data_IF_652322276301
#
_entry.id   IF_652322276301
#
_cell.length_a   1.000
_cell.length_b   1.000
_cell.length_c   1.000
_cell.angle_alpha   90.00
_cell.angle_beta   90.00
_cell.angle_gamma   90.00
#
_symmetry.space_group_name_H-M   'P 1'
#
loop_
_entity.id
_entity.type
_entity.pdbx_description
1 polymer ?
#
# COMPACT_ATOMS: atom_id res chain seq x y z
N UNK A 1 20.10 -23.32 22.99
CA UNK A 1 19.34 -21.89 23.31
C UNK A 1 19.42 -20.83 22.66
N UNK A 2 20.99 -20.56 22.13
CA UNK A 2 21.77 -19.12 21.55
C UNK A 2 21.45 -19.21 20.21
N UNK A 3 21.27 -20.19 19.27
CA UNK A 3 21.14 -20.52 17.72
C UNK A 3 19.78 -20.35 17.14
N UNK A 4 18.66 -20.65 18.42
CA UNK A 4 17.35 -20.57 17.99
C UNK A 4 17.03 -18.97 18.11
N UNK A 5 17.73 -18.03 19.12
CA UNK A 5 17.74 -16.90 19.39
C UNK A 5 18.25 -15.93 18.49
N UNK A 6 19.70 -16.20 17.70
CA UNK A 6 20.15 -15.94 16.59
C UNK A 6 19.16 -16.13 15.45
N UNK A 7 18.68 -16.70 15.27
CA UNK A 7 18.10 -17.12 13.83
C UNK A 7 16.71 -16.79 14.25
N UNK A 8 16.18 -16.21 15.30
CA UNK A 8 14.96 -15.33 15.39
C UNK A 8 15.33 -13.68 15.18
N UNK A 9 16.63 -13.35 15.35
CA UNK A 9 16.83 -11.94 15.65
C UNK A 9 17.27 -11.90 14.30
N UNK A 10 17.81 -12.72 13.04
CA UNK A 10 18.11 -12.55 12.05
C UNK A 10 16.90 -12.50 10.90
N UNK A 11 15.67 -13.00 11.21
CA UNK A 11 14.73 -13.12 10.57
C UNK A 11 13.38 -11.83 11.06
N UNK A 12 13.36 -11.37 12.22
CA UNK A 12 13.13 -9.86 12.51
C UNK A 12 13.67 -8.93 11.57
N UNK A 13 15.22 -9.11 11.83
CA UNK A 13 15.90 -7.70 10.87
C UNK A 13 15.21 -7.78 9.41
N UNK A 14 15.19 -8.81 8.82
CA UNK A 14 15.10 -9.04 7.09
C UNK A 14 13.37 -9.12 7.21
N UNK A 15 12.34 -9.23 8.18
CA UNK A 15 10.89 -9.14 8.00
C UNK A 15 10.72 -7.57 7.87
N UNK A 16 11.51 -6.59 9.18
CA UNK A 16 11.49 -4.90 8.81
C UNK A 16 11.97 -4.32 8.05
N UNK A 17 12.89 -5.10 7.51
CA UNK A 17 13.87 -4.55 5.88
C UNK A 17 12.91 -4.67 4.58
N UNK A 18 12.21 -5.80 4.90
CA UNK A 18 10.57 -6.35 4.10
C UNK A 18 9.45 -5.01 3.61
N UNK A 19 8.71 -4.83 5.24
CA UNK A 19 7.98 -3.96 4.99
C UNK A 19 8.22 -2.45 4.85
N UNK A 20 9.85 -1.89 5.06
CA UNK A 20 10.14 -0.42 4.67
C UNK A 20 10.53 -0.59 3.22
N UNK A 21 10.63 -1.45 2.62
CA UNK A 21 10.98 -1.55 1.31
C UNK A 21 9.51 -1.48 0.72
N UNK A 22 8.81 -2.33 1.09
CA UNK A 22 7.59 -2.43 0.25
C UNK A 22 6.48 -1.13 0.45
N UNK A 23 6.84 -0.42 1.35
CA UNK A 23 5.70 0.85 2.21
C UNK A 23 6.54 1.96 1.05
N UNK A 24 7.78 1.90 1.00
CA UNK A 24 8.44 2.95 0.09
C UNK A 24 7.59 3.18 -1.51
N UNK A 25 7.60 1.75 -1.68
CA UNK A 25 7.06 1.17 -3.25
C UNK A 25 5.68 1.61 -3.05
N UNK A 26 5.11 1.49 -2.60
CA UNK A 26 3.91 1.86 -2.44
C UNK A 26 3.38 3.45 -2.39
N UNK A 27 4.44 4.16 -1.25
CA UNK A 27 4.21 5.81 -1.75
C UNK A 27 4.31 6.01 -2.65
N UNK A 28 5.54 5.71 -3.26
CA UNK A 28 5.94 6.04 -4.83
C UNK A 28 5.02 5.48 -5.52
N UNK A 29 4.30 4.50 -5.80
CA UNK A 29 3.13 4.41 -6.44
C UNK A 29 2.35 5.38 -6.81
N UNK A 30 2.11 5.76 -5.44
CA UNK A 30 0.81 6.50 -4.68
C UNK A 30 0.86 7.77 -5.70
N UNK A 31 2.41 8.25 -5.39
CA UNK A 31 3.03 9.74 -5.97
C UNK A 31 2.74 10.04 -7.64
N UNK A 32 3.11 8.51 -7.99
CA UNK A 32 3.37 8.80 -9.63
C UNK A 32 2.21 8.71 -9.93
N UNK A 33 1.07 7.82 -9.66
CA UNK A 33 -0.53 7.74 -9.99
C UNK A 33 -0.82 8.94 -9.56
N UNK A 34 -0.95 9.54 -8.84
CA UNK A 34 -1.11 11.27 -8.45
C UNK A 34 -0.91 12.13 -9.40
N UNK A 35 0.64 11.87 -9.73
CA UNK A 35 0.46 12.79 -11.09
C UNK A 35 0.59 12.64 -12.12
N UNK A 36 0.18 11.23 -12.27
CA UNK A 36 -0.81 10.92 -13.64
C UNK A 36 -2.09 10.83 -13.63
N UNK A 37 -2.73 11.04 -12.96
CA UNK A 37 -3.94 11.36 -12.68
C UNK A 37 -4.63 13.19 -12.55
N UNK A 38 -3.43 14.20 -12.14
CA UNK A 38 -3.47 15.34 -12.52
C UNK A 38 -2.95 15.39 -13.66
N UNK A 39 -1.81 15.44 -14.23
CA UNK A 39 -1.93 15.29 -15.70
C UNK A 39 -2.55 15.07 -16.27
N UNK A 40 -3.45 14.40 -16.30
CA UNK A 40 -5.17 13.68 -17.41
C UNK A 40 -5.72 14.59 -17.19
N UNK A 41 -5.86 15.52 -16.03
CA UNK A 41 -7.20 16.73 -15.76
C UNK A 41 -6.65 17.55 -17.00
N UNK A 42 -5.37 17.67 -17.01
CA UNK A 42 -5.02 19.49 -17.13
C UNK A 42 -4.90 18.65 -19.20
N UNK A 43 -4.81 17.13 -19.43
CA UNK A 43 -4.18 17.35 -20.55
C UNK A 43 -5.68 17.09 -21.52
N UNK A 44 -6.84 17.71 -22.21
CA UNK A 44 -7.46 17.36 -22.95
C UNK A 44 -7.12 16.95 -24.42
N UNK A 45 -6.44 16.88 -24.30
CA UNK A 45 -5.69 16.36 -26.15
C UNK A 45 -5.98 14.46 -25.95
N UNK A 46 -6.37 14.32 -25.07
CA UNK A 46 -6.29 12.34 -25.20
C UNK A 46 -7.91 12.13 -24.48
N UNK A 47 -8.42 11.23 -25.27
CA UNK A 47 -9.70 10.56 -25.19
C UNK A 47 -9.23 9.12 -24.31
N UNK A 48 -9.89 9.54 -22.98
CA UNK A 48 -9.67 8.89 -21.57
C UNK A 48 -10.55 7.86 -21.61
N UNK A 49 -11.14 6.49 -21.32
CA UNK A 49 -12.12 5.76 -21.08
C UNK A 49 -12.23 5.79 -19.87
N UNK A 50 -13.47 5.38 -18.91
CA UNK A 50 -13.85 6.18 -17.83
C UNK A 50 -13.31 4.70 -17.02
N UNK A 51 -12.76 3.80 -17.25
CA UNK A 51 -12.23 2.96 -17.24
C UNK A 51 -11.02 2.76 -16.16
N UNK A 52 -10.22 4.13 -17.28
CA UNK A 52 -8.64 4.56 -16.91
C UNK A 52 -8.79 4.99 -15.44
N UNK A 53 -9.54 5.87 -15.09
CA UNK A 53 -9.79 6.85 -14.20
C UNK A 53 -9.89 6.29 -12.84
N UNK A 54 -11.00 4.81 -13.01
CA UNK A 54 -11.39 3.63 -12.32
C UNK A 54 -9.68 2.85 -11.90
N UNK A 55 -9.36 2.65 -12.37
CA UNK A 55 -8.15 2.10 -12.21
C UNK A 55 -7.23 2.49 -11.32
N UNK A 56 -7.10 4.11 -11.58
CA UNK A 56 -6.08 4.88 -11.17
C UNK A 56 -6.89 5.25 -9.41
N UNK A 57 -8.04 5.05 -9.52
CA UNK A 57 -8.65 5.39 -7.77
C UNK A 57 -8.31 3.69 -7.44
N UNK A 58 -8.82 2.64 -7.83
CA UNK A 58 -8.02 1.63 -7.35
C UNK A 58 -7.07 1.05 -7.06
N UNK A 59 -5.94 1.72 -7.50
CA UNK A 59 -4.88 1.63 -7.98
C UNK A 59 -4.50 2.88 -5.91
N UNK A 60 -4.72 3.74 -6.06
CA UNK A 60 -4.98 4.43 -4.34
C UNK A 60 -5.40 3.88 -3.46
N UNK A 61 -6.62 3.16 -3.55
CA UNK A 61 -6.90 2.49 -2.46
C UNK A 61 -6.85 1.64 -1.91
N UNK A 62 -6.12 0.55 -2.87
CA UNK A 62 -5.04 -0.33 -2.56
C UNK A 62 -3.73 -0.18 -2.10
N UNK A 63 -2.93 1.46 -2.42
CA UNK A 63 -1.62 1.62 -1.85
C UNK A 63 -1.95 1.82 -0.32
N UNK A 64 -3.34 2.88 -0.03
CA UNK A 64 -3.71 3.42 1.20
C UNK A 64 -3.88 2.26 2.00
N UNK A 65 -4.54 1.39 1.20
CA UNK A 65 -4.97 0.13 2.09
C UNK A 65 -3.85 -0.01 2.90
N UNK A 66 -2.63 -0.79 2.39
CA UNK A 66 -1.39 -1.29 3.29
C UNK A 66 -0.64 -0.06 3.87
N UNK A 67 -0.79 1.46 3.03
CA UNK A 67 -0.08 2.21 4.16
C UNK A 67 -0.69 2.81 4.96
N UNK A 68 -1.78 2.31 5.50
CA UNK A 68 -2.80 2.46 7.04
C UNK A 68 -1.91 1.18 8.25
N UNK A 69 -1.24 0.02 7.70
CA UNK A 69 -0.43 -0.55 8.55
C UNK A 69 1.13 0.02 8.46
N UNK A 70 1.47 1.13 8.24
CA UNK A 70 2.59 1.22 8.96
C UNK A 70 3.06 1.87 10.15
N UNK A 71 3.84 0.88 11.10
CA UNK A 71 4.20 1.01 12.07
C UNK A 71 3.53 -0.31 12.87
N UNK A 72 2.60 -0.89 12.36
CA UNK A 72 2.21 -2.25 13.07
C UNK A 72 2.37 -3.25 12.17
N UNK A 73 3.47 -3.43 11.55
CA UNK A 73 3.51 -4.80 10.73
C UNK A 73 4.76 -5.29 11.08
N UNK A 74 5.38 -5.10 12.28
CA UNK A 74 6.38 -5.89 12.92
C UNK A 74 6.27 -5.53 14.50
N UNK A 75 5.06 -5.28 14.59
CA UNK A 75 4.88 -5.09 16.12
C UNK A 75 3.06 -5.65 16.54
N UNK A 76 3.31 -5.15 17.57
CA UNK A 76 1.69 -5.69 18.32
C UNK A 76 0.57 -5.56 17.24
N UNK A 77 -0.20 -6.84 18.08
CA UNK A 77 -1.54 -7.00 16.84
C UNK A 77 -2.60 -5.71 16.32
N UNK A 78 -2.67 -5.57 15.46
CA UNK A 78 -3.40 -4.35 14.86
C UNK A 78 -5.05 -4.79 15.73
N UNK A 79 -5.81 -3.03 15.75
CA UNK A 79 -7.07 -2.92 16.14
C UNK A 79 -8.14 -3.39 15.25
N UNK A 80 -9.04 -3.79 15.42
CA UNK A 80 -9.77 -4.93 14.70
C UNK A 80 -10.18 -3.60 13.85
N UNK A 81 -10.51 -2.35 14.35
CA UNK A 81 -11.21 -1.63 13.36
C UNK A 81 -10.17 -0.84 12.39
N UNK A 82 -9.15 -1.21 12.38
CA UNK A 82 -7.99 -0.69 11.50
C UNK A 82 -8.16 -2.14 10.06
N UNK A 83 -8.27 -3.12 10.47
CA UNK A 83 -8.05 -4.39 9.76
C UNK A 83 -9.29 -4.72 9.05
N UNK A 84 -10.46 -3.75 9.69
CA UNK A 84 -11.97 -3.96 8.89
C UNK A 84 -11.58 -2.87 7.59
N UNK A 85 -11.24 -2.12 8.17
CA UNK A 85 -11.54 -0.81 7.23
C UNK A 85 -10.39 -0.74 6.26
N UNK A 86 -9.09 -1.45 6.28
CA UNK A 86 -8.00 -1.60 5.30
C UNK A 86 -8.76 -2.97 4.57
N UNK A 87 -9.35 -3.70 5.15
CA UNK A 87 -9.88 -4.70 4.35
C UNK A 87 -11.46 -4.37 3.57
N UNK A 88 -11.68 -3.71 3.72
CA UNK A 88 -12.88 -3.32 3.64
C UNK A 88 -12.67 -2.10 1.75
N UNK A 89 -11.43 -1.44 2.05
CA UNK A 89 -10.89 -0.63 1.25
C UNK A 89 -10.76 -1.46 0.25
N UNK A 90 -9.76 -2.87 0.23
CA UNK A 90 -9.44 -3.71 -0.69
C UNK A 90 -10.45 -4.20 -1.46
N UNK A 91 -11.41 -4.84 -0.81
CA UNK A 91 -12.60 -5.28 -1.43
C UNK A 91 -14.02 -4.47 -1.90
N UNK A 92 -13.73 -3.30 -1.73
CA UNK A 92 -14.50 -2.20 -2.40
C UNK A 92 -14.06 -1.29 -3.64
N UNK A 93 -12.34 -2.03 -4.40
CA UNK A 93 -11.79 -1.74 -5.31
C UNK A 93 -13.01 -1.98 -6.49
N UNK A 94 -13.10 -1.37 -7.59
CA UNK A 94 -13.98 -1.47 -8.57
C UNK A 94 -12.65 -2.58 -9.59
N UNK A 95 -12.67 -3.62 -10.05
CA UNK A 95 -12.74 -4.91 -10.63
C UNK A 95 -13.09 -4.33 -12.24
#
# INVERSE_FOLDING_TARGET
MLVHASMAVARSKTATSDFIVFDVLLGLALFLTSCTYFSALFSKSLARMMTWFALIIASWLYCISFLLLVGHQAGGTPTFGLCLFQAGMIYAAPV
#
